data_IF_780827452487
#
_entry.id   IF_780827452487
#
_cell.length_a   1.000
_cell.length_b   1.000
_cell.length_c   1.000
_cell.angle_alpha   90.00
_cell.angle_beta   90.00
_cell.angle_gamma   90.00
#
_symmetry.space_group_name_H-M   'P 1'
#
loop_
_entity.id
_entity.type
_entity.pdbx_description
1 polymer ?
#
# COMPACT_ATOMS: atom_id res chain seq x y z
N UNK A 1 -10.89 -23.38 -16.66
CA UNK A 1 -10.62 -21.63 -16.18
C UNK A 1 -11.31 -20.84 -17.21
N UNK A 2 -12.05 -20.36 -16.22
CA UNK A 2 -13.06 -19.27 -16.76
C UNK A 2 -11.93 -17.98 -17.24
N UNK A 3 -11.16 -17.81 -18.65
CA UNK A 3 -10.99 -16.69 -18.45
C UNK A 3 -11.57 -15.58 -18.04
N UNK A 4 -11.16 -14.57 -17.97
CA UNK A 4 -11.59 -13.27 -17.08
C UNK A 4 -11.09 -12.46 -17.92
N UNK A 5 -11.58 -12.04 -18.99
CA UNK A 5 -11.14 -10.95 -19.56
C UNK A 5 -10.95 -9.47 -19.31
N UNK A 6 -10.20 -9.05 -19.11
CA UNK A 6 -10.16 -7.42 -18.75
C UNK A 6 -10.65 -7.36 -19.77
N UNK A 7 -11.64 -5.81 -19.38
CA UNK A 7 -12.37 -4.77 -20.08
C UNK A 7 -11.28 -4.14 -21.09
N UNK A 8 -11.25 -3.87 -22.41
CA UNK A 8 -10.65 -3.23 -23.14
C UNK A 8 -11.17 -1.97 -23.15
N UNK A 9 -12.25 -1.43 -23.01
CA UNK A 9 -12.75 -0.01 -23.05
C UNK A 9 -13.06 0.57 -21.70
N UNK A 10 -13.41 2.12 -21.77
CA UNK A 10 -13.46 2.30 -20.49
C UNK A 10 -15.18 2.46 -20.39
N UNK A 11 -16.07 2.34 -21.45
CA UNK A 11 -17.11 2.17 -21.53
C UNK A 11 -17.54 0.32 -21.25
N UNK A 12 -16.43 -1.17 -21.22
CA UNK A 12 -16.90 -1.84 -20.85
C UNK A 12 -16.72 -2.11 -19.82
N UNK A 13 -15.64 -1.37 -18.98
CA UNK A 13 -15.36 -1.27 -17.23
C UNK A 13 -16.84 -0.75 -16.84
N UNK A 14 -16.93 0.51 -16.85
CA UNK A 14 -17.86 1.12 -16.75
C UNK A 14 -19.55 0.68 -16.32
N UNK A 15 -19.93 0.05 -17.70
CA UNK A 15 -20.99 -1.25 -17.18
C UNK A 15 -20.70 -2.32 -15.95
N UNK A 16 -19.50 -3.21 -16.43
CA UNK A 16 -19.03 -3.97 -15.08
C UNK A 16 -19.49 -3.34 -14.02
N UNK A 17 -19.41 -2.07 -13.07
CA UNK A 17 -19.21 -1.48 -12.33
C UNK A 17 -20.58 -0.88 -12.03
N UNK A 18 -21.70 -0.68 -12.98
CA UNK A 18 -22.72 -0.50 -12.96
C UNK A 18 -23.62 -1.57 -12.56
N UNK A 19 -23.51 -2.80 -13.26
CA UNK A 19 -23.67 -3.70 -12.88
C UNK A 19 -23.51 -4.40 -11.47
N UNK A 20 -22.33 -4.30 -10.87
CA UNK A 20 -21.81 -4.48 -9.75
C UNK A 20 -22.73 -3.73 -8.62
N UNK A 21 -22.73 -2.58 -9.26
CA UNK A 21 -23.55 -1.39 -8.10
C UNK A 21 -25.12 -2.00 -8.17
N UNK A 22 -26.21 -2.60 -8.93
CA UNK A 22 -26.83 -2.96 -9.36
C UNK A 22 -27.18 -4.28 -8.33
N UNK A 23 -26.22 -5.18 -8.16
CA UNK A 23 -26.06 -6.50 -7.81
C UNK A 23 -25.94 -5.91 -6.40
N UNK A 24 -25.74 -4.75 -5.63
CA UNK A 24 -25.42 -4.52 -4.33
C UNK A 24 -23.51 -4.80 -3.91
N UNK A 25 -22.87 -5.52 -4.90
CA UNK A 25 -21.64 -5.49 -4.79
C UNK A 25 -20.73 -3.99 -4.75
N UNK A 26 -19.58 -3.80 -3.60
CA UNK A 26 -18.81 -2.94 -4.31
C UNK A 26 -17.53 -2.99 -5.39
N UNK A 27 -18.09 -2.26 -6.57
CA UNK A 27 -17.10 -1.97 -7.25
C UNK A 27 -15.38 -2.04 -7.50
N UNK A 28 -15.50 -1.23 -6.34
CA UNK A 28 -13.78 -0.87 -6.04
C UNK A 28 -13.10 -1.92 -5.14
N UNK A 29 -11.83 -2.06 -5.91
CA UNK A 29 -10.92 -3.28 -4.97
C UNK A 29 -10.76 -2.84 -3.31
N UNK A 30 -10.81 -3.80 -2.28
CA UNK A 30 -10.79 -3.58 -1.03
C UNK A 30 -9.55 -2.83 -0.63
N UNK A 31 -9.66 -2.08 -0.06
CA UNK A 31 -8.40 -1.08 0.37
C UNK A 31 -7.46 -1.84 0.86
N UNK A 32 -6.03 -1.72 0.37
CA UNK A 32 -4.94 -2.63 0.33
C UNK A 32 -4.29 -1.77 1.77
N UNK A 33 -4.22 -3.10 2.73
CA UNK A 33 -3.84 -3.09 3.61
C UNK A 33 -2.30 -2.02 4.03
N UNK A 34 -2.99 -0.99 4.55
CA UNK A 34 -1.18 -0.61 4.65
C UNK A 34 -0.02 -1.32 5.73
N UNK A 35 0.64 -1.56 4.39
CA UNK A 35 1.71 -2.29 4.71
C UNK A 35 2.28 -2.36 6.20
N UNK A 36 1.87 -3.36 6.72
CA UNK A 36 2.70 -3.24 8.05
C UNK A 36 4.11 -3.29 8.39
N UNK A 37 5.22 -3.86 7.27
CA UNK A 37 6.29 -4.03 6.85
C UNK A 37 6.64 -2.50 6.73
N UNK A 38 5.79 -1.68 5.84
CA UNK A 38 6.52 -0.35 5.79
C UNK A 38 6.62 0.63 6.89
N UNK A 39 5.88 0.49 7.74
CA UNK A 39 5.29 1.21 9.34
C UNK A 39 6.74 0.50 10.09
N UNK A 40 7.30 -0.76 10.35
CA UNK A 40 7.77 -1.19 10.69
C UNK A 40 9.02 -1.00 10.46
N UNK A 41 9.51 -0.77 9.03
CA UNK A 41 11.04 -0.47 8.17
C UNK A 41 11.29 1.14 8.90
N UNK A 42 10.09 1.97 8.79
CA UNK A 42 10.27 3.49 9.11
C UNK A 42 10.78 3.67 10.56
N UNK A 43 10.39 3.19 11.52
CA UNK A 43 10.65 2.89 12.96
C UNK A 43 11.62 2.55 13.20
N UNK A 44 12.56 1.93 12.59
CA UNK A 44 13.79 0.57 12.69
C UNK A 44 14.87 1.53 11.79
N UNK A 45 13.90 2.54 10.71
CA UNK A 45 15.22 3.60 10.27
C UNK A 45 15.84 4.38 11.19
N UNK A 46 14.35 5.27 11.92
CA UNK A 46 14.76 6.19 12.49
C UNK A 46 15.80 5.63 14.15
N UNK A 47 15.20 4.31 14.33
CA UNK A 47 16.34 3.98 15.62
C UNK A 47 17.86 4.06 15.36
N UNK A 48 18.27 3.53 13.64
CA UNK A 48 19.48 3.35 13.22
C UNK A 48 19.99 4.45 13.56
N UNK A 49 19.21 5.74 12.70
CA UNK A 49 19.64 7.15 12.55
C UNK A 49 20.05 7.96 13.92
N UNK A 50 19.18 7.37 14.79
CA UNK A 50 19.54 7.83 16.29
C UNK A 50 20.57 7.52 17.20
N UNK A 51 20.62 6.01 16.60
CA UNK A 51 21.91 5.45 17.36
C UNK A 51 23.62 5.75 16.29
N UNK A 52 23.66 6.15 15.51
CA UNK A 52 24.44 6.72 14.66
C UNK A 52 24.85 8.19 14.88
N UNK A 53 23.65 9.19 15.14
CA UNK A 53 23.47 10.13 15.85
C UNK A 53 24.54 10.00 17.07
N UNK A 54 24.18 9.51 18.13
CA UNK A 54 24.39 9.56 19.46
C UNK A 54 26.08 8.89 19.31
N UNK A 55 25.76 7.82 18.63
CA UNK A 55 27.60 6.97 18.63
C UNK A 55 28.53 8.32 18.19
N UNK A 56 28.05 9.05 17.10
CA UNK A 56 29.36 10.13 16.53
C UNK A 56 29.23 11.27 17.69
N UNK A 57 28.37 11.85 18.62
CA UNK A 57 27.93 12.60 19.33
C UNK A 57 29.50 11.88 20.74
N UNK A 58 29.29 10.64 21.21
CA UNK A 58 30.09 10.22 22.02
C UNK A 58 31.34 10.05 21.78
N UNK A 59 31.61 9.70 20.05
CA UNK A 59 33.12 10.02 19.67
C UNK A 59 33.99 11.07 19.77
N UNK A 60 33.31 12.05 19.55
CA UNK A 60 33.50 13.63 19.85
C UNK A 60 33.54 14.25 21.21
N UNK A 61 33.41 13.67 21.87
CA UNK A 61 32.83 14.08 23.15
C UNK A 61 34.04 13.36 24.34
N UNK A 62 34.19 12.39 23.58
CA UNK A 62 35.19 11.17 24.64
C UNK A 62 36.88 11.15 23.96
#
# INVERSE_FOLDING_TARGET
>A
MSQIRDPETIEEELELFAEAVRLGIDPFPPKRVRGRILRLSLGWFMIIIMLSWVSQFLYRAL
#
